data_IF_521656021684
#
_entry.id   IF_521656021684
#
_cell.length_a   1.000
_cell.length_b   1.000
_cell.length_c   1.000
_cell.angle_alpha   90.00
_cell.angle_beta   90.00
_cell.angle_gamma   90.00
#
_symmetry.space_group_name_H-M   'P 1'
#
loop_
_entity.id
_entity.type
_entity.pdbx_description
1 polymer ?
#
# COMPACT_ATOMS: atom_id res chain seq x y z
N UNK A 1 8.96 2.13 -18.49
CA UNK A 1 8.38 1.08 -18.03
C UNK A 1 6.82 1.93 -17.63
N UNK A 2 5.67 1.42 -17.49
CA UNK A 2 4.21 1.81 -17.30
C UNK A 2 4.19 2.38 -15.98
N UNK A 3 3.92 3.23 -15.40
CA UNK A 3 3.11 3.45 -14.37
C UNK A 3 2.32 2.31 -13.19
N UNK A 4 1.75 1.44 -14.33
CA UNK A 4 1.04 0.02 -13.63
C UNK A 4 2.00 -1.13 -13.96
N UNK A 5 3.31 -1.32 -14.61
CA UNK A 5 4.11 -2.25 -14.19
C UNK A 5 4.78 -1.70 -13.27
N UNK A 6 5.47 -0.26 -12.84
CA UNK A 6 5.63 0.32 -11.83
C UNK A 6 5.28 -0.47 -10.44
N UNK A 7 4.16 -0.47 -10.62
CA UNK A 7 2.79 -0.90 -9.33
C UNK A 7 2.74 -2.35 -9.23
N UNK A 8 2.70 -2.89 -10.27
CA UNK A 8 2.93 -4.61 -10.45
C UNK A 8 4.15 -4.74 -9.15
N UNK A 9 5.49 -4.27 -9.80
CA UNK A 9 7.37 -4.56 -9.40
C UNK A 9 6.99 -4.49 -7.89
N UNK A 10 6.87 -3.19 -7.70
CA UNK A 10 6.28 -2.89 -6.09
C UNK A 10 5.47 -3.75 -5.27
N UNK A 11 3.99 -4.17 -5.81
CA UNK A 11 3.71 -4.94 -4.78
C UNK A 11 4.12 -6.15 -4.63
N UNK A 12 5.10 -6.80 -5.96
CA UNK A 12 5.59 -8.37 -5.58
C UNK A 12 6.72 -7.97 -5.20
N UNK A 13 7.47 -7.11 -5.04
CA UNK A 13 8.59 -6.52 -4.11
C UNK A 13 8.60 -6.81 -2.34
N UNK A 14 7.35 -6.14 -2.63
CA UNK A 14 6.59 -5.92 -1.00
C UNK A 14 6.48 -6.98 -0.53
N UNK A 15 5.38 -7.98 -1.51
CA UNK A 15 5.21 -9.13 -0.69
C UNK A 15 6.46 -10.26 -0.75
N UNK A 16 7.69 -10.42 -1.42
CA UNK A 16 8.15 -10.92 -1.44
C UNK A 16 9.06 -10.71 -0.03
N UNK A 17 9.52 -9.21 0.50
CA UNK A 17 10.30 -8.96 1.06
C UNK A 17 9.37 -9.19 2.82
N UNK A 18 8.27 -9.37 2.57
CA UNK A 18 7.27 -9.30 3.55
C UNK A 18 7.22 -10.58 4.19
N UNK A 19 6.89 -11.68 3.04
CA UNK A 19 7.50 -13.39 3.01
C UNK A 19 8.47 -13.63 3.87
N UNK A 20 10.06 -12.97 3.43
CA UNK A 20 11.21 -13.08 4.51
C UNK A 20 10.86 -12.99 5.75
N UNK A 21 10.16 -11.23 6.52
CA UNK A 21 10.14 -10.86 7.56
C UNK A 21 9.63 -12.24 8.02
N UNK A 22 8.50 -12.82 7.57
CA UNK A 22 7.77 -13.91 8.86
C UNK A 22 8.35 -15.39 8.70
N UNK A 23 9.20 -15.55 7.98
CA UNK A 23 9.85 -16.82 7.66
C UNK A 23 11.61 -16.76 8.64
N UNK A 24 11.60 -15.79 8.60
CA UNK A 24 13.23 -15.61 9.39
C UNK A 24 12.99 -14.54 10.65
N UNK A 25 12.06 -14.48 10.87
CA UNK A 25 11.51 -13.20 11.79
C UNK A 25 12.31 -12.04 12.07
N UNK A 26 13.26 -11.57 10.32
CA UNK A 26 13.59 -10.20 10.96
C UNK A 26 12.43 -9.10 9.90
N UNK A 27 12.56 -8.04 10.67
CA UNK A 27 11.63 -6.91 10.38
C UNK A 27 12.58 -6.37 9.67
N UNK A 28 12.49 -6.32 8.12
CA UNK A 28 12.85 -5.47 7.04
C UNK A 28 12.29 -3.86 6.73
N UNK A 29 12.83 -3.17 7.28
CA UNK A 29 12.14 -1.61 6.54
C UNK A 29 11.73 -1.35 5.38
N UNK A 30 12.19 -2.22 4.34
CA UNK A 30 12.08 -2.06 2.64
C UNK A 30 10.48 -2.47 3.01
N UNK A 31 10.17 -3.43 3.63
CA UNK A 31 8.63 -3.87 3.69
C UNK A 31 7.79 -2.86 3.95
N UNK A 32 7.68 -1.79 4.71
CA UNK A 32 7.41 -0.68 5.05
C UNK A 32 7.23 0.29 3.68
N UNK A 33 8.36 0.53 3.40
CA UNK A 33 8.89 1.62 2.54
C UNK A 33 8.08 1.11 1.30
N UNK A 34 7.98 -0.33 0.76
CA UNK A 34 7.19 -0.85 -0.87
C UNK A 34 5.75 -1.13 -0.33
N UNK A 35 5.37 -0.81 1.03
CA UNK A 35 3.76 -1.07 1.54
C UNK A 35 3.38 0.58 1.65
N UNK A 36 4.18 1.61 1.60
CA UNK A 36 3.72 3.07 1.52
C UNK A 36 3.42 3.46 0.08
N UNK A 37 4.76 2.89 -0.87
CA UNK A 37 4.41 3.20 -2.17
C UNK A 37 4.00 2.53 -2.60
N UNK A 38 3.24 1.41 -3.04
CA UNK A 38 2.11 0.66 -3.65
C UNK A 38 1.15 1.58 -3.64
N UNK A 39 0.80 1.94 -2.22
CA UNK A 39 -0.58 2.35 -1.61
C UNK A 39 -0.27 3.82 -2.13
N UNK A 40 0.55 4.95 -2.85
CA UNK A 40 0.12 5.81 -2.80
C UNK A 40 0.40 5.63 -4.20
N UNK A 41 1.31 4.78 -5.10
CA UNK A 41 0.91 4.74 -6.67
C UNK A 41 -0.40 4.38 -7.03
N UNK A 42 -1.11 3.58 -6.04
CA UNK A 42 -2.32 3.20 -6.67
C UNK A 42 -3.37 4.54 -6.88
N UNK A 43 -3.33 4.97 -5.38
CA UNK A 43 -3.60 6.13 -5.29
C UNK A 43 -3.42 7.62 -6.38
N UNK A 44 -2.76 7.40 -6.85
CA UNK A 44 -1.70 8.45 -8.07
C UNK A 44 -2.80 8.26 -9.06
N UNK A 45 -2.67 6.72 -9.35
CA UNK A 45 -3.12 6.01 -11.01
C UNK A 45 -4.78 6.10 -10.82
N UNK A 46 -5.20 6.24 -9.58
CA UNK A 46 -7.13 6.20 -9.72
C UNK A 46 -7.44 7.48 -9.26
N UNK A 47 -6.59 8.72 -9.32
CA UNK A 47 -6.85 9.93 -9.10
C UNK A 47 -6.05 10.54 -10.54
N UNK A 48 -5.58 10.20 -11.20
CA UNK A 48 -5.36 10.97 -12.91
C UNK A 48 -5.98 10.25 -13.39
N UNK A 49 -6.69 8.66 -13.61
CA UNK A 49 -8.02 8.39 -13.92
C UNK A 49 -9.21 9.50 -13.46
N UNK A 50 -9.10 9.86 -13.03
CA UNK A 50 -10.65 10.57 -12.71
C UNK A 50 -10.24 12.13 -12.61
N UNK A 51 -9.08 12.60 -13.36
CA UNK A 51 -8.58 14.11 -13.80
C UNK A 51 -8.38 15.22 -12.67
N UNK A 52 -7.99 14.20 -11.55
CA UNK A 52 -7.14 15.20 -10.47
C UNK A 52 -6.00 15.30 -10.42
N UNK A 53 -5.71 16.70 -10.54
CA UNK A 53 -4.39 17.65 -9.99
C UNK A 53 -4.43 17.34 -9.06
N UNK A 54 -2.68 16.27 -9.04
CA UNK A 54 -2.07 15.84 -7.86
C UNK A 54 -1.22 16.85 -7.42
N UNK A 55 -0.65 17.86 -6.25
CA UNK A 55 0.12 18.42 -6.07
C UNK A 55 1.48 17.49 -6.42
N UNK A 56 2.87 18.18 -6.69
CA UNK A 56 3.82 17.28 -6.92
C UNK A 56 4.31 17.25 -5.56
N UNK A 57 4.36 17.34 -4.38
CA UNK A 57 4.71 17.29 -3.20
C UNK A 57 3.38 16.65 -2.42
N UNK A 58 2.50 15.91 -2.64
CA UNK A 58 1.55 15.44 -2.01
C UNK A 58 2.26 14.10 -1.62
N UNK A 59 2.07 14.41 -0.06
CA UNK A 59 2.28 12.89 0.89
C UNK A 59 1.46 11.61 0.85
N UNK A 60 1.89 11.01 1.30
CA UNK A 60 1.27 8.90 1.18
C UNK A 60 -0.28 9.48 1.83
N UNK A 61 -0.15 9.87 3.23
CA UNK A 61 -1.94 10.17 3.74
C UNK A 61 -2.72 11.17 2.76
N UNK A 62 -1.97 12.26 2.48
CA UNK A 62 -2.80 13.55 1.51
C UNK A 62 -3.37 12.29 0.44
N UNK A 63 -2.52 11.32 -0.42
CA UNK A 63 -2.65 10.92 -1.80
C UNK A 63 -4.36 10.02 -1.16
N UNK A 64 -4.09 9.07 0.02
CA UNK A 64 -5.30 8.28 0.29
C UNK A 64 -6.23 9.22 0.70
N UNK A 65 -6.17 10.36 1.06
CA UNK A 65 -7.31 11.14 1.76
C UNK A 65 -7.95 11.97 0.72
N UNK A 66 -7.30 12.17 -0.02
CA UNK A 66 -7.70 13.03 -1.69
C UNK A 66 -8.44 11.31 -2.12
N UNK A 67 -8.19 10.49 -2.67
CA UNK A 67 -8.88 9.18 -2.84
C UNK A 67 -10.36 8.46 -1.79
N UNK A 68 -10.26 9.09 -0.75
CA UNK A 68 -11.18 8.81 0.31
C UNK A 68 -12.51 9.68 -0.52
N UNK A 69 -12.00 11.01 -0.93
CA UNK A 69 -12.96 12.21 -1.11
C UNK A 69 -14.30 11.97 -2.74
N UNK A 70 -15.43 11.79 -2.15
CA UNK A 70 -16.24 11.63 -3.10
C UNK A 70 -16.12 12.42 -4.22
N UNK A 71 -15.79 13.69 -3.91
CA UNK A 71 -15.44 15.16 -4.51
C UNK A 71 -14.12 14.73 -5.86
N UNK A 72 -13.42 13.90 -5.11
CA UNK A 72 -12.50 13.09 -6.30
C UNK A 72 -13.09 11.71 -6.96
N UNK A 73 -13.09 11.07 -5.81
CA UNK A 73 -13.10 9.66 -7.12
C UNK A 73 -14.75 9.61 -6.11
N UNK A 74 -16.01 9.37 -7.28
CA UNK A 74 -17.36 9.20 -6.98
C UNK A 74 -18.00 7.72 -6.22
N UNK A 75 -18.45 7.28 -5.63
CA UNK A 75 -18.51 6.12 -5.30
C UNK A 75 -19.07 5.28 -6.72
N UNK A 76 -18.97 4.00 -6.74
CA UNK A 76 -18.02 3.38 -5.73
C UNK A 76 -16.53 3.60 -5.54
N UNK A 77 -15.95 3.80 -6.59
CA UNK A 77 -14.66 4.02 -6.29
C UNK A 77 -14.01 4.78 -4.97
N UNK A 78 -14.55 5.50 -4.51
CA UNK A 78 -14.18 6.20 -3.15
C UNK A 78 -13.46 5.63 -2.30
N UNK A 79 -12.45 5.31 -1.76
CA UNK A 79 -11.79 4.89 -0.77
C UNK A 79 -12.10 4.77 0.45
N UNK A 80 -12.18 3.62 1.15
CA UNK A 80 -12.78 3.11 2.49
C UNK A 80 -11.89 3.59 3.75
N UNK A 81 -11.90 4.81 3.74
CA UNK A 81 -10.09 5.54 4.28
C UNK A 81 -10.64 6.15 5.81
N UNK A 82 -11.12 5.00 6.88
CA UNK A 82 -11.77 5.33 7.81
C UNK A 82 -10.37 5.99 8.91
N UNK A 83 -10.81 6.54 10.47
CA UNK A 83 -9.89 7.00 10.86
C UNK A 83 -8.66 5.84 11.50
N UNK A 84 -9.20 4.36 12.33
CA UNK A 84 -8.36 3.15 12.08
C UNK A 84 -7.39 2.85 11.08
N UNK A 85 -7.76 2.81 9.43
CA UNK A 85 -6.95 2.86 8.55
C UNK A 85 -5.85 3.99 8.32
N UNK A 86 -6.23 5.04 8.47
CA UNK A 86 -5.50 6.57 8.40
C UNK A 86 -4.35 6.17 9.41
N UNK A 87 -4.63 5.78 10.84
CA UNK A 87 -3.90 6.08 12.16
C UNK A 87 -2.69 4.57 11.68
N UNK A 88 -2.89 3.67 11.34
CA UNK A 88 -2.55 2.67 10.75
C UNK A 88 -1.15 3.10 9.59
N UNK A 89 -2.04 3.43 8.54
CA UNK A 89 -1.31 4.22 7.86
C UNK A 89 0.04 4.83 7.75
N UNK A 90 -0.42 5.81 9.15
CA UNK A 90 0.23 7.41 9.32
C UNK A 90 1.65 6.58 10.12
N UNK A 91 1.39 5.15 10.37
CA UNK A 91 2.23 4.96 11.65
C UNK A 91 3.51 4.06 10.43
N UNK A 92 2.91 3.46 9.66
CA UNK A 92 3.94 2.99 8.50
C UNK A 92 5.18 3.69 7.96
N UNK A 93 4.13 5.69 7.46
CA UNK A 93 5.24 6.39 6.92
C UNK A 93 5.84 6.98 7.99
N UNK A 94 5.60 7.14 9.17
CA UNK A 94 6.21 7.49 10.19
C UNK A 94 7.79 6.59 10.37
N UNK A 95 7.85 5.27 10.66
CA UNK A 95 8.79 4.05 10.36
C UNK A 95 9.52 4.53 9.26
N UNK A 96 8.55 4.01 8.11
CA UNK A 96 9.55 4.75 6.62
C UNK A 96 10.46 6.10 6.54
N UNK A 97 9.97 7.19 7.56
CA UNK A 97 10.28 8.27 7.40
C UNK A 97 11.58 8.21 8.27
N UNK A 98 11.34 7.50 9.66
CA UNK A 98 12.61 7.15 10.48
C UNK A 98 13.80 6.60 9.48
N UNK A 99 13.28 5.51 8.78
CA UNK A 99 14.42 4.46 8.24
C UNK A 99 14.97 5.60 7.46
N UNK A 100 14.51 6.45 6.20
CA UNK A 100 14.75 7.00 5.28
C UNK A 100 16.01 8.11 5.85
N UNK A 101 15.79 8.42 6.99
CA UNK A 101 16.43 9.71 7.44
C UNK A 101 16.90 9.51 8.92
N UNK A 102 17.60 8.68 8.71
CA UNK A 102 18.14 8.02 10.22
C UNK A 102 18.50 9.16 11.01
N UNK A 103 17.81 10.16 12.02
CA UNK A 103 18.66 10.88 13.14
C UNK A 103 18.61 9.97 13.81
N UNK A 104 18.51 8.71 14.17
CA UNK A 104 18.75 7.85 15.67
C UNK A 104 18.94 6.55 15.77
N UNK A 105 18.80 6.21 16.59
CA UNK A 105 19.08 4.40 17.01
C UNK A 105 17.68 3.31 16.38
N UNK A 106 16.95 3.83 15.49
CA UNK A 106 15.12 3.46 15.58
C UNK A 106 15.37 2.58 14.02
N UNK A 107 16.22 1.28 14.31
CA UNK A 107 15.63 0.51 13.26
C UNK A 107 15.03 -0.52 13.08
N UNK A 108 14.08 -0.64 14.06
CA UNK A 108 12.92 -1.96 14.43
C UNK A 108 11.61 -1.80 13.79
N UNK A 109 11.54 -2.60 13.08
CA UNK A 109 9.88 -2.20 12.76
C UNK A 109 9.64 -3.39 13.56
N UNK A 110 7.87 -3.30 14.34
CA UNK A 110 7.45 -4.14 14.96
C UNK A 110 6.60 -4.72 14.31
N UNK A 111 6.12 -6.19 14.51
CA UNK A 111 5.36 -6.91 14.08
C UNK A 111 3.87 -6.09 14.26
N UNK A 112 3.65 -5.67 15.14
CA UNK A 112 2.32 -4.32 15.23
C UNK A 112 2.13 -3.16 14.63
N UNK A 113 3.10 -2.77 13.61
CA UNK A 113 3.39 -1.96 12.59
C UNK A 113 2.86 -2.64 11.29
N UNK A 114 3.54 -3.83 11.03
CA UNK A 114 3.35 -4.63 9.81
C UNK A 114 2.22 -5.08 9.55
N UNK A 115 1.21 -5.88 10.69
CA UNK A 115 0.12 -6.66 10.56
C UNK A 115 -0.81 -5.52 10.37
N UNK A 116 -0.56 -4.28 11.29
CA UNK A 116 -1.77 -3.11 11.10
C UNK A 116 -1.93 -2.34 9.85
N UNK A 117 -0.61 -2.19 9.32
CA UNK A 117 -0.34 -1.20 7.87
C UNK A 117 -0.58 -1.67 6.91
N UNK A 118 -0.07 -2.53 6.64
CA UNK A 118 0.55 -3.74 5.54
C UNK A 118 -1.18 -4.19 5.01
N UNK A 119 -2.13 -4.73 5.88
CA UNK A 119 -3.59 -4.59 4.83
C UNK A 119 -4.07 -3.24 4.66
N UNK A 120 -3.76 -2.54 5.32
CA UNK A 120 -4.44 -0.87 4.68
C UNK A 120 -3.78 -0.51 3.43
N UNK A 121 -2.53 -0.41 3.24
CA UNK A 121 -1.76 -0.63 2.07
C UNK A 121 -2.49 -1.34 0.52
N UNK A 122 -2.38 -2.70 1.01
CA UNK A 122 -2.72 -3.78 0.11
C UNK A 122 -4.31 -3.97 -0.02
N UNK A 123 -5.02 -3.35 0.71
CA UNK A 123 -6.49 -2.71 0.57
C UNK A 123 -6.94 -1.22 -0.36
N UNK A 124 -6.21 -0.61 -0.32
CA UNK A 124 -5.62 0.51 -1.00
C UNK A 124 -5.64 0.17 -2.62
N UNK A 125 -4.79 -0.67 -2.80
CA UNK A 125 -4.07 -1.25 -3.93
C UNK A 125 -5.27 -1.96 -4.82
N UNK A 126 -6.03 -2.91 -4.26
CA UNK A 126 -7.19 -3.75 -4.13
C UNK A 126 -8.40 -2.80 -4.38
N UNK A 127 -8.63 -1.42 -4.20
CA UNK A 127 -9.87 -1.11 -3.94
C UNK A 127 -9.61 -0.30 -5.59
N UNK A 128 -8.45 0.29 -5.16
CA UNK A 128 -8.25 1.94 -6.55
C UNK A 128 -7.87 1.07 -7.69
N UNK A 129 -7.13 -0.34 -7.85
CA UNK A 129 -6.81 -0.68 -9.21
C UNK A 129 -7.60 -1.59 -9.56
N UNK A 130 -8.38 -2.51 -8.40
CA UNK A 130 -8.91 -4.30 -8.93
C UNK A 130 -9.92 -3.99 -9.18
N UNK A 131 -10.64 -3.00 -8.39
CA UNK A 131 -12.54 -2.34 -8.85
C UNK A 131 -12.71 -1.41 -9.45
N UNK A 132 -11.91 -0.80 -10.36
CA UNK A 132 -11.98 0.29 -11.17
C UNK A 132 -12.26 -0.21 -12.54
N UNK A 133 -12.95 -0.69 -12.75
CA UNK A 133 -13.38 -1.50 -14.66
C UNK A 133 -12.24 -0.62 -15.38
N UNK A 134 -11.71 1.00 -15.62
CA UNK A 134 -10.98 2.06 -16.30
C UNK A 134 -9.77 1.27 -15.93
N UNK A 135 -9.37 1.33 -14.56
CA UNK A 135 -7.55 0.54 -13.88
C UNK A 135 -7.55 -0.60 -14.36
N UNK A 136 -8.78 -1.73 -14.05
CA UNK A 136 -8.45 -2.90 -14.21
C UNK A 136 -8.26 -3.18 -15.74
N UNK A 137 -8.71 -2.47 -16.76
CA UNK A 137 -8.61 -2.71 -18.13
C UNK A 137 -7.49 -2.34 -18.82
N UNK A 138 -6.38 -1.29 -17.89
CA UNK A 138 -5.41 -1.06 -18.43
C UNK A 138 -4.07 -2.14 -17.94
N UNK A 139 -4.58 -2.89 -17.11
CA UNK A 139 -3.52 -3.82 -16.38
C UNK A 139 -4.27 -5.14 -17.18
N UNK A 140 -3.28 -5.88 -17.70
CA UNK A 140 -3.37 -6.99 -18.18
C UNK A 140 -3.92 -8.34 -17.75
N UNK A 141 -5.28 -9.21 -17.61
CA UNK A 141 -5.65 -10.10 -16.78
C UNK A 141 -4.70 -10.97 -16.21
N UNK A 142 -3.38 -11.42 -16.49
CA UNK A 142 -2.51 -12.38 -15.93
C UNK A 142 -1.79 -11.21 -14.80
N UNK A 143 -1.63 -9.80 -14.88
CA UNK A 143 -1.02 -9.02 -13.96
C UNK A 143 -1.85 -8.77 -12.96
N UNK A 144 -3.38 -8.15 -13.26
CA UNK A 144 -4.33 -9.25 -12.23
C UNK A 144 -4.43 -9.79 -11.08
N UNK A 145 -4.33 -11.08 -12.23
CA UNK A 145 -4.21 -12.17 -10.98
C UNK A 145 -3.22 -12.42 -9.94
N UNK A 146 -1.77 -12.15 -10.66
CA UNK A 146 -0.63 -11.85 -10.15
C UNK A 146 -0.58 -10.74 -8.47
N UNK A 147 -1.61 -9.89 -9.30
CA UNK A 147 -1.52 -8.04 -8.11
C UNK A 147 -2.49 -9.18 -6.82
N UNK A 148 -3.57 -9.49 -7.48
CA UNK A 148 -4.46 -10.76 -6.35
C UNK A 148 -4.03 -11.23 -5.49
N UNK A 149 -2.72 -12.52 -5.85
CA UNK A 149 -2.06 -13.63 -5.05
C UNK A 149 -1.33 -12.46 -4.18
N UNK A 150 -0.56 -11.51 -4.70
CA UNK A 150 0.58 -10.82 -4.09
C UNK A 150 -0.42 -10.02 -2.83
N UNK A 151 -1.76 -9.98 -3.28
CA UNK A 151 -2.06 -8.80 -2.11
C UNK A 151 -3.06 -9.42 -1.20
N UNK A 152 -3.32 -10.84 -1.03
CA UNK A 152 -3.63 -12.46 -0.56
C UNK A 152 -2.75 -12.40 0.26
N UNK A 153 -1.37 -12.73 0.12
CA UNK A 153 -0.23 -13.19 0.58
C UNK A 153 0.12 -12.12 1.89
N UNK A 154 -0.04 -10.76 1.46
CA UNK A 154 0.55 -9.63 2.46
C UNK A 154 -0.80 -9.86 3.81
N UNK A 155 -2.26 -10.11 3.06
CA UNK A 155 -2.92 -10.19 4.06
C UNK A 155 -2.54 -11.23 5.27
N UNK A 156 -2.34 -12.44 4.41
CA UNK A 156 -1.93 -13.58 4.92
C UNK A 156 -1.13 -13.47 5.87
N UNK A 157 0.10 -12.58 5.92
CA UNK A 157 1.51 -12.52 6.61
C UNK A 157 0.84 -11.90 7.60
N UNK A 158 0.18 -10.65 7.17
CA UNK A 158 -0.39 -9.87 8.30
C UNK A 158 -1.17 -10.37 9.47
N UNK A 159 -2.00 -11.25 9.34
CA UNK A 159 -2.46 -11.97 10.11
C UNK A 159 -1.73 -13.27 10.95
N UNK A 160 -0.81 -13.52 10.03
CA UNK A 160 -0.21 -14.77 11.22
C UNK A 160 0.96 -13.82 12.45
N UNK A 161 1.23 -12.35 11.66
CA UNK A 161 1.96 -11.37 12.49
C UNK A 161 1.29 -11.21 14.13
N UNK A 162 -0.32 -11.19 13.50
CA UNK A 162 -1.71 -10.71 14.72
C UNK A 162 -1.16 -11.82 15.81
N UNK A 163 -1.12 -13.46 14.99
CA UNK A 163 -1.81 -13.96 15.57
C UNK A 163 -0.59 -16.01 15.46
N UNK A 164 0.65 -14.75 15.96
CA UNK A 164 1.72 -16.26 15.86
C UNK A 164 1.10 -17.41 16.66
N UNK A 165 1.30 -18.73 16.39
CA UNK A 165 0.94 -19.88 16.24
C UNK A 165 2.32 -20.50 17.24
#
# INVERSE_FOLDING_TARGET
MTPEAALHDTVSFTMSRFGLCVTEETYDPWVVTGGVLMAQQAAVLALRAAGDAIPAQAGGTELLLRAASKDRLPAPFTLPFGAAARQSFDRLIEVRNAFMHPRGTLWHVSAETLSRGMPVAAGAVRHLILTQPVLADLVPPAVQDDLRKSLQAIDAFSEFLENPR
#
